data_IF_490931360551
#
_entry.id   IF_490931360551
#
_cell.length_a   1.000
_cell.length_b   1.000
_cell.length_c   1.000
_cell.angle_alpha   90.00
_cell.angle_beta   90.00
_cell.angle_gamma   90.00
#
_symmetry.space_group_name_H-M   'P 1'
#
loop_
_entity.id
_entity.type
_entity.pdbx_description
1 polymer ?
#
# COMPACT_ATOMS: atom_id res chain seq x y z
N UNK A 1 -18.08 -13.73 23.64
CA UNK A 1 -17.18 -13.39 24.56
C UNK A 1 -16.34 -14.44 23.38
N UNK A 2 -16.98 -15.19 22.80
CA UNK A 2 -16.18 -16.28 21.86
C UNK A 2 -15.28 -15.64 20.61
N UNK A 3 -16.76 -14.61 19.92
CA UNK A 3 -16.44 -13.87 18.89
C UNK A 3 -15.23 -12.76 19.15
N UNK A 4 -15.24 -12.32 20.49
CA UNK A 4 -14.36 -11.29 20.83
C UNK A 4 -12.89 -12.15 20.45
N UNK A 5 -12.96 -13.26 20.87
CA UNK A 5 -11.59 -14.33 20.61
C UNK A 5 -11.07 -14.57 19.65
N UNK A 6 -12.20 -14.73 18.62
CA UNK A 6 -11.87 -15.42 17.30
C UNK A 6 -11.27 -14.14 16.72
N UNK A 7 -11.88 -13.02 17.03
CA UNK A 7 -11.28 -11.74 16.31
C UNK A 7 -10.34 -11.39 16.41
N UNK A 8 -9.83 -11.18 17.98
CA UNK A 8 -8.80 -10.83 18.43
C UNK A 8 -7.54 -12.38 17.55
N UNK A 9 -7.77 -13.75 17.67
CA UNK A 9 -6.72 -13.60 17.41
C UNK A 9 -6.31 -14.01 15.83
N UNK A 10 -7.17 -13.67 15.01
CA UNK A 10 -7.39 -13.33 13.60
C UNK A 10 -6.54 -11.68 13.46
N UNK A 11 -6.76 -11.05 13.89
CA UNK A 11 -5.46 -9.91 14.01
C UNK A 11 -4.03 -10.38 14.49
N UNK A 12 -3.67 -10.80 15.52
CA UNK A 12 -2.37 -11.52 15.44
C UNK A 12 -1.96 -12.16 14.87
N UNK A 13 -2.80 -13.15 13.75
CA UNK A 13 -1.82 -13.90 12.85
C UNK A 13 -1.99 -12.80 11.57
N UNK A 14 -2.62 -12.07 11.61
CA UNK A 14 -2.32 -11.26 10.47
C UNK A 14 -1.10 -10.06 10.61
N UNK A 15 -1.15 -10.08 12.03
CA UNK A 15 0.30 -8.97 12.65
C UNK A 15 1.83 -9.47 12.17
N UNK A 16 1.43 -11.22 12.90
CA UNK A 16 2.65 -11.97 12.29
C UNK A 16 2.99 -12.22 11.07
N UNK A 17 2.19 -12.09 10.29
CA UNK A 17 2.71 -12.59 8.30
C UNK A 17 3.74 -11.55 8.24
N UNK A 18 3.11 -9.88 8.52
CA UNK A 18 4.00 -9.19 8.27
C UNK A 18 5.07 -8.73 8.23
N UNK A 19 6.15 -8.68 7.74
CA UNK A 19 7.88 -8.95 7.85
C UNK A 19 8.45 -7.64 7.89
N UNK A 20 8.15 -6.16 6.86
CA UNK A 20 8.49 -5.27 6.71
C UNK A 20 7.63 -3.86 7.24
N UNK A 21 6.66 -4.64 7.36
CA UNK A 21 5.33 -3.65 7.63
C UNK A 21 4.61 -4.09 8.43
N UNK A 22 4.14 -3.47 9.01
CA UNK A 22 2.22 -3.22 10.26
C UNK A 22 1.72 -2.83 9.50
N UNK A 23 0.40 -3.94 9.68
CA UNK A 23 -1.05 -3.27 8.82
C UNK A 23 -1.79 -2.91 10.14
N UNK A 24 -2.51 -1.88 10.90
CA UNK A 24 -3.01 -1.79 12.29
C UNK A 24 -4.52 -0.66 11.69
N UNK A 25 -5.32 -1.42 11.72
CA UNK A 25 -6.51 -0.95 11.39
C UNK A 25 -6.56 -0.27 9.65
N UNK A 26 -6.44 1.05 9.43
CA UNK A 26 -5.98 1.50 8.29
C UNK A 26 -5.06 2.36 8.24
N UNK A 27 -3.78 2.00 8.96
CA UNK A 27 -2.74 2.38 9.24
C UNK A 27 -1.61 1.76 8.63
N UNK A 28 -0.55 2.43 7.88
CA UNK A 28 0.90 1.24 6.71
C UNK A 28 1.57 1.86 7.48
N UNK A 29 2.25 1.11 7.99
CA UNK A 29 3.66 1.89 8.32
C UNK A 29 5.22 0.49 7.99
N UNK A 30 5.83 1.74 7.39
CA UNK A 30 6.75 1.31 6.38
C UNK A 30 8.64 2.10 7.24
N UNK A 31 9.17 1.40 7.28
CA UNK A 31 10.55 1.99 7.57
C UNK A 31 11.35 2.27 6.67
N UNK A 32 11.70 3.26 6.59
CA UNK A 32 12.51 3.93 5.56
C UNK A 32 14.00 2.68 5.36
N UNK A 33 14.13 2.69 3.95
CA UNK A 33 15.28 1.75 3.48
C UNK A 33 15.02 -0.04 3.46
N UNK A 34 13.70 -0.57 4.33
CA UNK A 34 13.69 -1.84 4.42
C UNK A 34 12.31 -1.62 3.21
N UNK A 35 12.14 -3.16 2.11
CA UNK A 35 11.06 -3.54 1.66
C UNK A 35 9.50 -3.58 2.67
N UNK A 36 8.96 -2.49 1.95
CA UNK A 36 7.70 -2.36 2.67
C UNK A 36 6.75 -3.80 1.64
N UNK A 37 6.46 -4.46 2.87
CA UNK A 37 4.87 -5.70 2.09
C UNK A 37 3.74 -5.66 2.81
N UNK A 38 2.62 -5.24 2.20
CA UNK A 38 1.68 -4.75 3.28
C UNK A 38 0.71 -5.54 2.95
N UNK A 39 -0.05 -6.14 3.79
CA UNK A 39 -1.18 -7.12 3.10
C UNK A 39 -2.20 -6.25 3.81
N UNK A 40 -3.49 -6.11 2.91
CA UNK A 40 -4.38 -5.39 3.29
C UNK A 40 -5.36 -6.52 2.47
N UNK A 41 -6.69 -6.83 3.82
CA UNK A 41 -7.35 -7.39 3.83
C UNK A 41 -9.02 -7.18 3.77
N UNK A 42 -9.52 -7.71 3.28
CA UNK A 42 -11.33 -7.15 3.11
C UNK A 42 -11.84 -5.40 2.46
N UNK A 43 -10.77 -5.26 1.63
CA UNK A 43 -10.92 -4.06 1.03
C UNK A 43 -11.81 -3.52 0.02
N UNK A 44 -12.93 -4.72 -0.26
CA UNK A 44 -13.72 -4.92 -0.77
C UNK A 44 -13.57 -6.29 -2.03
N UNK A 45 -14.49 -6.30 -2.87
CA UNK A 45 -14.40 -7.41 -4.33
C UNK A 45 -13.96 -6.46 -5.24
N UNK A 46 -13.15 -7.31 -5.41
CA UNK A 46 -12.17 -6.76 -6.82
C UNK A 46 -12.27 -7.52 -8.09
N UNK A 47 -13.68 -7.28 -8.52
CA UNK A 47 -14.47 -7.93 -9.59
C UNK A 47 -14.78 -6.91 -11.09
N UNK A 48 -14.79 -7.40 -12.01
CA UNK A 48 -15.08 -6.18 -13.10
C UNK A 48 -14.11 -5.10 -13.32
N UNK A 49 -12.85 -5.16 -13.00
CA UNK A 49 -11.66 -4.23 -12.81
C UNK A 49 -11.29 -3.95 -14.62
N UNK A 50 -10.59 -2.97 -14.41
CA UNK A 50 -9.73 -2.47 -15.77
C UNK A 50 -7.98 -2.37 -15.17
N UNK A 51 -8.29 -1.28 -13.85
CA UNK A 51 -7.67 -0.51 -13.01
C UNK A 51 -7.50 -0.52 -11.31
N UNK A 52 -6.58 -0.76 -11.14
CA UNK A 52 -6.30 -0.94 -9.75
C UNK A 52 -4.92 -0.02 -9.38
N UNK A 53 -5.14 0.75 -8.22
CA UNK A 53 -4.07 1.87 -7.79
C UNK A 53 -4.06 1.94 -6.52
N UNK A 54 -2.82 2.00 -5.99
CA UNK A 54 -2.29 2.37 -4.56
C UNK A 54 -1.45 3.83 -4.85
N UNK A 55 -1.91 4.85 -4.08
CA UNK A 55 -1.23 5.92 -4.01
C UNK A 55 -1.32 6.50 -2.36
N UNK A 56 -0.07 6.95 -2.56
CA UNK A 56 0.55 7.92 -1.20
C UNK A 56 0.63 9.46 -1.48
N UNK A 57 0.18 9.94 -0.64
CA UNK A 57 0.09 11.28 -0.81
C UNK A 57 0.71 12.39 0.37
N UNK A 58 1.42 13.29 -0.03
CA UNK A 58 1.67 14.25 1.32
C UNK A 58 0.41 15.13 1.73
N UNK A 59 0.16 15.50 0.63
CA UNK A 59 -1.35 16.31 1.34
C UNK A 59 -2.61 15.38 -0.11
N UNK A 60 -3.91 15.28 0.26
CA UNK A 60 -4.93 14.93 -0.53
C UNK A 60 -5.00 15.71 -1.58
N UNK A 61 -4.92 16.95 -1.77
CA UNK A 61 -4.99 17.82 -2.66
C UNK A 61 -4.11 17.70 -3.64
N UNK A 62 -2.66 16.63 -3.49
CA UNK A 62 -1.80 16.67 -4.39
C UNK A 62 -2.26 15.90 -5.75
N UNK A 63 -1.45 16.18 -6.93
CA UNK A 63 -1.78 15.58 -7.92
C UNK A 63 -1.14 14.04 -7.80
N UNK A 64 -1.35 13.36 -8.78
CA UNK A 64 -0.38 12.05 -8.88
C UNK A 64 0.64 12.21 -9.29
N UNK A 65 0.75 12.92 -10.13
CA UNK A 65 2.28 13.36 -10.78
C UNK A 65 3.40 13.39 -9.65
N UNK A 66 3.23 14.40 -8.15
CA UNK A 66 3.33 14.31 -7.07
C UNK A 66 3.21 13.64 -6.09
N UNK A 67 2.31 11.99 -5.92
CA UNK A 67 2.85 10.93 -5.35
C UNK A 67 4.15 10.90 -4.75
N UNK A 68 3.83 10.42 -3.26
CA UNK A 68 5.26 9.98 -2.73
C UNK A 68 4.95 8.37 -3.18
N UNK A 69 4.26 8.05 -3.47
CA UNK A 69 4.23 6.40 -3.92
C UNK A 69 2.57 6.27 -4.77
N UNK A 70 2.88 6.14 -6.05
CA UNK A 70 1.87 5.10 -6.70
C UNK A 70 2.32 3.97 -7.64
N UNK A 71 1.57 3.57 -7.24
CA UNK A 71 1.85 1.95 -7.83
C UNK A 71 0.29 1.70 -8.35
N UNK A 72 -0.07 0.67 -9.91
CA UNK A 72 -0.84 0.34 -10.85
C UNK A 72 -0.32 -1.19 -10.92
N UNK A 73 -1.57 -1.84 -10.38
CA UNK A 73 -1.81 -3.98 -10.74
C UNK A 73 -0.94 -3.97 -11.78
N UNK A 74 -0.99 -3.09 -13.01
CA UNK A 74 -0.64 -3.63 -14.56
C UNK A 74 0.42 -2.79 -14.75
N UNK A 75 1.17 -1.62 -14.52
CA UNK A 75 1.84 -0.62 -14.74
C UNK A 75 3.09 -1.20 -13.32
N UNK A 76 3.09 -1.38 -12.69
CA UNK A 76 3.73 -1.28 -11.25
C UNK A 76 4.04 0.02 -10.98
N UNK A 77 5.27 0.67 -9.99
CA UNK A 77 5.25 1.32 -9.50
C UNK A 77 5.48 2.85 -10.35
N UNK A 78 4.78 3.51 -10.39
CA UNK A 78 4.53 4.58 -11.41
C UNK A 78 5.47 6.04 -10.96
N UNK A 79 4.73 6.34 -9.88
CA UNK A 79 5.67 7.17 -8.71
C UNK A 79 6.10 7.34 -7.55
N UNK A 80 7.42 8.02 -7.14
CA UNK A 80 8.26 7.91 -6.09
C UNK A 80 8.89 9.19 -5.54
N UNK A 81 8.52 9.48 -4.12
CA UNK A 81 9.07 11.00 -3.57
C UNK A 81 8.53 12.36 -4.66
N UNK A 82 7.41 11.97 -5.27
CA UNK A 82 7.08 13.13 -5.83
C UNK A 82 7.06 13.13 -7.30
N UNK A 83 8.31 12.06 -7.58
CA UNK A 83 8.60 12.23 -9.24
C UNK A 83 8.30 11.16 -9.84
N UNK A 84 8.36 10.69 -11.19
CA UNK A 84 8.24 9.41 -12.57
C UNK A 84 9.32 8.38 -11.50
N UNK A 85 8.96 7.40 -11.62
CA UNK A 85 9.69 6.21 -11.25
C UNK A 85 10.23 5.47 -12.47
N UNK A 86 11.70 4.90 -12.26
CA UNK A 86 12.72 4.77 -13.24
C UNK A 86 12.74 3.51 -13.14
N UNK A 87 11.93 2.78 -12.37
CA UNK A 87 12.04 1.14 -12.29
C UNK A 87 10.15 0.78 -11.92
N UNK A 88 9.81 0.34 -12.70
CA UNK A 88 8.56 0.07 -12.23
C UNK A 88 8.60 -1.48 -11.73
N UNK A 89 9.23 -2.22 -12.00
CA UNK A 89 9.28 -3.39 -10.99
C UNK A 89 9.72 -3.49 -9.35
N UNK A 90 9.93 -2.12 -9.22
CA UNK A 90 10.10 -1.79 -7.77
C UNK A 90 9.37 -1.90 -6.92
N UNK A 91 7.74 -1.75 -7.26
CA UNK A 91 6.68 -1.84 -6.84
C UNK A 91 5.60 -2.62 -7.59
N UNK A 92 4.84 -3.44 -6.66
CA UNK A 92 3.68 -4.04 -7.28
C UNK A 92 2.12 -4.22 -5.88
N UNK A 93 1.54 -4.64 -6.85
CA UNK A 93 -0.07 -4.82 -6.39
C UNK A 93 -0.27 -6.53 -6.24
N UNK A 94 0.07 -7.77 -5.57
CA UNK A 94 -0.52 -8.69 -5.93
C UNK A 94 -1.94 -8.91 -5.33
N UNK A 95 -2.72 -9.26 -6.06
CA UNK A 95 -4.20 -9.62 -5.72
C UNK A 95 -4.62 -11.08 -5.21
N UNK A 96 -4.40 -11.56 -3.93
CA UNK A 96 -4.51 -12.73 -3.49
C UNK A 96 -6.00 -13.39 -3.05
N UNK A 97 -7.07 -12.55 -2.79
CA UNK A 97 -8.55 -13.19 -3.34
C UNK A 97 -9.08 -11.74 -3.86
N UNK A 98 -9.92 -11.81 -4.69
CA UNK A 98 -10.74 -11.31 -5.65
C UNK A 98 -12.19 -10.81 -5.02
N UNK A 99 -12.19 -11.89 -4.47
CA UNK A 99 -14.21 -12.20 -4.09
C UNK A 99 -14.14 -11.28 -2.61
N UNK A 100 -13.23 -10.98 -1.48
CA UNK A 100 -12.71 -10.47 -0.16
C UNK A 100 -11.92 -9.40 -0.65
N UNK A 101 -10.88 -9.16 -1.67
CA UNK A 101 -10.28 -7.94 -2.08
C UNK A 101 -9.20 -7.50 -0.73
N UNK A 102 -8.19 -9.30 -0.95
CA UNK A 102 -7.41 -9.61 -0.18
C UNK A 102 -5.99 -9.04 -1.15
N UNK A 103 -4.81 -7.90 -0.83
CA UNK A 103 -4.37 -7.64 -1.73
C UNK A 103 -2.75 -7.81 -0.94
N UNK A 104 -1.79 -7.59 -1.64
CA UNK A 104 -0.57 -7.36 -1.11
C UNK A 104 0.37 -6.49 -1.70
N UNK A 105 0.60 -5.32 -1.41
CA UNK A 105 1.40 -4.00 -1.67
C UNK A 105 3.13 -4.14 -1.51
N UNK A 106 3.38 -4.23 -2.18
CA UNK A 106 5.15 -4.39 -2.31
C UNK A 106 5.61 -3.43 -2.67
N UNK A 107 6.65 -2.61 -1.88
CA UNK A 107 7.54 -1.64 -2.13
C UNK A 107 8.71 -1.93 -1.52
N UNK A 108 10.20 -1.96 -3.24
CA UNK A 108 11.32 -2.28 -2.51
C UNK A 108 12.29 -1.30 -1.71
N UNK A 109 13.14 -2.16 -1.32
CA UNK A 109 14.38 -1.21 -0.48
C UNK A 109 14.69 -0.03 -0.81
N UNK A 110 15.07 -0.15 -1.95
CA UNK A 110 15.68 1.27 -2.78
C UNK A 110 14.60 2.19 -3.24
N UNK A 111 13.44 1.72 -3.14
CA UNK A 111 12.79 3.38 -3.20
C UNK A 111 11.84 3.44 -1.69
N UNK A 112 11.52 2.93 -0.51
CA UNK A 112 11.25 3.16 0.39
C UNK A 112 12.56 4.29 1.13
N UNK A 113 13.72 4.29 0.33
CA UNK A 113 14.59 4.28 0.76
C UNK A 113 14.93 5.97 0.51
N UNK A 114 13.80 6.54 -0.29
CA UNK A 114 13.73 7.96 -1.17
C UNK A 114 13.01 8.11 -0.45
N UNK A 115 11.95 7.62 0.87
CA UNK A 115 10.69 8.71 1.31
C UNK A 115 11.48 9.86 2.29
N UNK A 116 10.86 10.23 2.54
CA UNK A 116 10.98 11.26 3.73
C UNK A 116 10.44 10.33 4.99
N UNK A 117 10.56 10.46 6.45
CA UNK A 117 9.94 9.66 7.25
C UNK A 117 8.81 11.30 8.39
N UNK A 118 7.64 10.41 8.43
CA UNK A 118 6.53 11.81 8.59
C UNK A 118 5.29 10.06 8.51
N UNK A 119 3.89 11.32 8.03
CA UNK A 119 3.07 10.39 8.01
C UNK A 119 2.18 11.28 6.63
N UNK A 120 1.51 10.19 6.00
CA UNK A 120 1.14 10.94 4.89
C UNK A 120 -0.06 9.79 4.60
N UNK A 121 -1.12 10.07 3.70
CA UNK A 121 -2.64 9.66 3.28
C UNK A 121 -1.93 8.17 2.10
N UNK A 122 -3.00 7.62 2.29
CA UNK A 122 -3.22 6.61 1.04
C UNK A 122 -4.45 6.51 0.80
N UNK A 123 -5.00 5.75 -0.48
CA UNK A 123 -5.85 5.16 -0.66
C UNK A 123 -5.55 4.20 -2.01
N UNK A 124 -6.51 3.10 -1.70
CA UNK A 124 -6.48 2.46 -2.92
C UNK A 124 -7.77 2.50 -3.39
N UNK A 125 -8.01 2.88 -4.96
CA UNK A 125 -9.00 2.81 -5.74
C UNK A 125 -8.71 1.70 -7.19
N UNK A 126 -9.83 1.44 -7.50
CA UNK A 126 -10.32 0.78 -8.70
C UNK A 126 -11.34 1.79 -9.53
N UNK A 127 -10.47 1.35 -11.21
CA UNK A 127 -11.21 1.89 -11.79
C UNK A 127 -12.36 0.50 -12.46
N UNK A 128 -13.57 0.47 -12.98
CA UNK A 128 -14.46 -0.34 -13.64
C UNK A 128 -13.95 -0.74 -14.85
N UNK A 129 -14.44 -1.98 -15.23
CA UNK A 129 -13.52 -2.54 -16.59
C UNK A 129 -14.39 -1.63 -17.65
N UNK A 130 -15.38 -0.99 -17.28
CA UNK A 130 -15.48 -0.14 -18.77
C UNK A 130 -15.06 1.35 -18.78
N UNK A 131 -14.14 1.49 -17.65
CA UNK A 131 -13.36 2.99 -17.30
C UNK A 131 -14.37 4.00 -17.16
N UNK A 132 -15.42 3.95 -16.62
CA UNK A 132 -16.19 5.09 -16.19
C UNK A 132 -16.10 5.07 -15.11
N UNK A 133 -16.22 4.34 -14.32
CA UNK A 133 -16.71 4.61 -12.29
C UNK A 133 -15.72 3.89 -12.01
N UNK A 134 -14.71 5.21 -10.98
CA UNK A 134 -13.63 5.12 -10.30
C UNK A 134 -14.25 4.86 -8.84
N UNK A 135 -13.76 4.07 -8.01
CA UNK A 135 -14.05 3.83 -6.53
C UNK A 135 -12.48 3.90 -5.55
N UNK A 136 -13.21 4.50 -4.71
CA UNK A 136 -12.09 4.67 -3.44
C UNK A 136 -12.37 3.02 -2.73
N UNK A 137 -11.83 2.08 -2.68
CA UNK A 137 -12.19 0.74 -1.94
C UNK A 137 -12.12 1.00 -0.10
N UNK A 138 -10.70 1.66 0.20
CA UNK A 138 -9.71 1.90 1.67
C UNK A 138 -8.64 3.23 1.58
N UNK A 139 -8.85 3.76 2.72
CA UNK A 139 -8.11 4.79 2.76
C UNK A 139 -7.63 4.96 4.03
N UNK A 140 -6.48 5.56 4.37
CA UNK A 140 -5.60 5.45 5.92
C UNK A 140 -4.73 6.43 6.02
N UNK A 141 -3.82 6.03 7.25
CA UNK A 141 -2.48 6.93 6.85
C UNK A 141 -1.66 6.14 6.70
N UNK A 142 -0.32 6.55 5.78
CA UNK A 142 0.77 5.76 5.48
C UNK A 142 1.73 6.62 6.01
N UNK A 143 2.46 6.31 7.00
CA UNK A 143 3.96 6.07 7.92
C UNK A 143 4.82 5.52 7.56
N UNK A 144 6.19 6.37 7.34
CA UNK A 144 7.22 5.92 7.24
C UNK A 144 8.40 6.65 8.52
N UNK A 145 8.34 5.87 9.14
CA UNK A 145 9.63 5.48 9.80
C UNK A 145 11.25 5.70 9.82
N UNK A 146 11.45 6.64 10.08
CA UNK A 146 13.04 6.44 10.37
C UNK A 146 13.55 5.28 10.57
N UNK A 147 14.32 4.75 9.98
CA UNK A 147 15.58 3.83 9.95
C UNK A 147 16.86 4.02 11.03
N UNK A 148 17.31 3.40 12.13
CA UNK A 148 18.24 3.44 13.04
C UNK A 148 19.16 2.82 12.46
N UNK A 149 19.62 1.61 11.74
CA UNK A 149 20.48 1.59 11.23
C UNK A 149 20.39 1.76 9.56
N UNK A 150 21.03 2.38 8.97
CA UNK A 150 21.35 2.33 7.79
C UNK A 150 22.26 1.46 7.01
N UNK A 151 21.79 0.42 6.75
CA UNK A 151 23.09 -0.42 5.63
C UNK A 151 23.27 0.98 4.14
N UNK A 152 24.50 0.30 3.96
CA UNK A 152 24.66 1.43 2.86
C UNK A 152 25.46 0.99 1.66
N UNK A 153 26.06 -0.38 2.00
CA UNK A 153 26.14 -1.21 1.08
C UNK A 153 26.54 -0.82 -0.62
#
# INVERSE_FOLDING_TARGET
>A
AEEIWEYASRTLTQSAASVAATVAGSTITAIRGDTLSAALENIGALTNYSKLWFTVKADEADTDATAQVQIELAGGLLYINGAAATTAANGSITINDESTGDVTILLKAPETAKLSPGSYYYDIQIQSSTGILVSTLTSGMFVVAADVTRATS
#
